data_IF_649724380866
#
_entry.id   IF_649724380866
#
_cell.length_a   1.000
_cell.length_b   1.000
_cell.length_c   1.000
_cell.angle_alpha   90.00
_cell.angle_beta   90.00
_cell.angle_gamma   90.00
#
_symmetry.space_group_name_H-M   'P 1'
#
loop_
_entity.id
_entity.type
_entity.pdbx_description
1 polymer ?
#
# COMPACT_ATOMS: atom_id res chain seq x y z
N UNK A 1 -44.72 -15.73 -5.68
CA UNK A 1 -44.44 -15.44 -7.34
C UNK A 1 -44.24 -14.25 -7.41
N UNK A 2 -44.78 -12.94 -6.85
CA UNK A 2 -44.22 -11.43 -7.41
C UNK A 2 -42.68 -11.51 -6.79
N UNK A 3 -42.17 -12.16 -5.98
CA UNK A 3 -40.85 -11.52 -5.50
C UNK A 3 -39.43 -11.77 -6.82
N UNK A 4 -40.01 -13.03 -7.38
CA UNK A 4 -39.12 -13.76 -8.49
C UNK A 4 -39.40 -13.09 -9.55
N UNK A 5 -40.80 -12.39 -10.38
CA UNK A 5 -41.00 -11.22 -11.05
C UNK A 5 -40.42 -10.11 -10.59
N UNK A 6 -39.95 -9.23 -9.66
CA UNK A 6 -39.49 -8.28 -9.25
C UNK A 6 -37.80 -8.30 -9.50
N UNK A 7 -37.21 -9.18 -9.40
CA UNK A 7 -35.85 -9.62 -9.28
C UNK A 7 -35.31 -9.55 -11.18
N UNK A 8 -37.03 -10.28 -11.69
CA UNK A 8 -35.92 -10.64 -13.21
C UNK A 8 -36.21 -9.25 -13.81
N UNK A 9 -37.14 -8.61 -13.45
CA UNK A 9 -37.76 -7.05 -14.05
C UNK A 9 -36.12 -5.89 -13.43
N UNK A 10 -35.74 -6.33 -12.46
CA UNK A 10 -34.19 -5.62 -12.16
C UNK A 10 -33.49 -5.76 -12.46
N UNK A 11 -33.26 -7.67 -13.31
CA UNK A 11 -31.75 -8.11 -14.06
C UNK A 11 -31.93 -7.78 -15.72
N UNK A 12 -33.43 -7.86 -16.35
CA UNK A 12 -33.62 -6.97 -17.74
C UNK A 12 -33.46 -5.95 -17.85
N UNK A 13 -33.73 -4.99 -16.70
CA UNK A 13 -33.08 -3.58 -16.91
C UNK A 13 -31.55 -3.25 -16.57
N UNK A 14 -31.05 -4.45 -15.82
CA UNK A 14 -29.49 -3.85 -15.98
C UNK A 14 -29.02 -4.21 -17.06
N UNK A 15 -29.70 -5.43 -17.53
CA UNK A 15 -28.95 -5.99 -19.66
C UNK A 15 -29.40 -4.79 -20.43
N UNK A 16 -30.33 -4.52 -20.52
CA UNK A 16 -31.03 -3.23 -21.40
C UNK A 16 -30.13 -2.07 -21.09
N UNK A 17 -29.53 -1.71 -20.32
CA UNK A 17 -28.59 -0.23 -19.82
C UNK A 17 -26.94 -1.26 -20.35
N UNK A 18 -26.55 -1.98 -19.93
CA UNK A 18 -25.27 -2.62 -20.16
C UNK A 18 -25.24 -2.62 -22.30
N UNK A 19 -26.44 -2.89 -22.46
CA UNK A 19 -26.93 -3.03 -24.05
C UNK A 19 -26.71 -1.69 -24.80
N UNK A 20 -27.37 -0.76 -23.93
CA UNK A 20 -27.22 0.30 -24.44
C UNK A 20 -25.76 1.39 -24.63
N UNK A 21 -25.45 0.87 -23.47
CA UNK A 21 -23.92 0.78 -22.94
C UNK A 21 -22.91 0.58 -24.29
N UNK A 22 -23.28 -0.41 -24.61
CA UNK A 22 -22.00 -1.20 -25.18
C UNK A 22 -22.74 -0.92 -26.77
N UNK A 23 -23.35 0.21 -27.28
CA UNK A 23 -23.57 0.78 -28.77
C UNK A 23 -22.61 2.38 -28.36
N UNK A 24 -22.58 2.71 -27.32
CA UNK A 24 -21.70 3.52 -27.14
C UNK A 24 -20.14 3.72 -27.05
N UNK A 25 -19.86 2.30 -26.32
CA UNK A 25 -18.66 1.77 -26.18
C UNK A 25 -17.75 1.22 -27.66
N UNK A 26 -17.27 2.00 -28.73
CA UNK A 26 -17.07 1.65 -30.21
C UNK A 26 -14.99 1.75 -29.74
N UNK A 27 -15.02 1.89 -28.31
CA UNK A 27 -13.32 2.20 -28.42
C UNK A 27 -12.48 1.16 -28.33
N UNK A 28 -12.90 -0.06 -28.38
CA UNK A 28 -12.01 -1.34 -28.95
C UNK A 28 -12.18 -1.89 -30.66
N UNK A 29 -12.13 -0.89 -31.17
CA UNK A 29 -12.20 -0.88 -33.15
C UNK A 29 -10.67 -0.49 -32.46
N UNK A 30 -9.44 -1.21 -32.66
CA UNK A 30 -8.31 -1.08 -32.22
C UNK A 30 -7.77 -1.65 -34.17
N UNK A 31 -8.85 -0.92 -34.74
CA UNK A 31 -7.78 -0.91 -36.29
C UNK A 31 -6.70 0.09 -35.88
N UNK A 32 -6.02 -0.23 -35.52
CA UNK A 32 -4.20 0.61 -35.74
C UNK A 32 -4.00 0.32 -36.82
N UNK A 33 -4.74 0.88 -37.98
CA UNK A 33 -3.72 0.63 -39.24
C UNK A 33 -2.36 1.41 -38.33
N UNK A 34 -1.69 0.04 -38.58
CA UNK A 34 -0.13 0.46 -38.75
C UNK A 34 -0.03 1.17 -40.50
N UNK A 35 -0.12 2.31 -40.03
CA UNK A 35 0.44 3.12 -41.37
C UNK A 35 1.54 2.88 -41.97
N UNK A 36 1.84 1.70 -42.55
CA UNK A 36 2.97 0.66 -43.48
C UNK A 36 3.73 2.12 -44.11
N UNK A 37 4.33 3.02 -43.42
CA UNK A 37 4.84 4.10 -43.88
C UNK A 37 6.06 3.32 -44.41
N UNK A 38 6.19 3.67 -46.16
CA UNK A 38 6.60 2.64 -47.34
C UNK A 38 7.93 3.20 -46.83
N UNK A 39 8.82 1.88 -46.32
CA UNK A 39 10.13 2.12 -46.30
C UNK A 39 10.79 3.22 -47.33
N UNK A 40 11.51 4.11 -47.45
CA UNK A 40 11.56 4.80 -48.16
C UNK A 40 13.39 3.97 -48.12
N UNK A 41 13.68 2.89 -49.13
CA UNK A 41 14.83 2.94 -49.71
C UNK A 41 15.74 4.14 -50.15
N UNK A 42 16.29 4.59 -49.28
CA UNK A 42 17.40 5.85 -49.52
C UNK A 42 18.13 5.60 -50.55
N UNK A 43 17.81 6.29 -52.03
CA UNK A 43 18.74 5.86 -52.89
C UNK A 43 19.99 6.55 -52.50
N UNK A 44 21.30 5.63 -52.88
CA UNK A 44 22.41 6.02 -52.94
C UNK A 44 22.60 7.43 -53.90
N UNK A 45 22.57 8.60 -53.18
CA UNK A 45 23.05 9.79 -53.30
C UNK A 45 24.74 9.90 -52.81
N UNK A 46 25.54 9.41 -52.88
CA UNK A 46 26.87 9.73 -53.15
C UNK A 46 27.27 11.48 -53.11
N UNK A 47 27.23 12.16 -52.49
CA UNK A 47 27.47 13.57 -51.87
C UNK A 47 28.28 13.42 -50.66
N UNK A 48 29.66 13.30 -51.45
CA UNK A 48 31.17 13.44 -50.30
C UNK A 48 30.47 14.54 -49.58
N UNK A 49 30.19 14.72 -48.51
CA UNK A 49 29.90 15.54 -47.58
C UNK A 49 30.46 14.55 -46.19
N UNK A 50 31.40 14.70 -45.76
CA UNK A 50 31.72 14.43 -44.17
C UNK A 50 31.32 15.49 -43.39
N UNK A 51 29.61 15.32 -43.21
CA UNK A 51 28.85 15.59 -41.88
C UNK A 51 29.31 14.52 -40.76
N UNK A 52 30.76 14.60 -40.51
CA UNK A 52 31.24 14.79 -38.73
C UNK A 52 29.89 14.81 -38.08
N UNK A 53 29.07 13.78 -37.85
CA UNK A 53 28.30 13.39 -36.81
C UNK A 53 29.43 14.00 -35.20
N UNK A 54 29.08 15.21 -34.90
CA UNK A 54 29.92 15.35 -33.96
C UNK A 54 29.55 14.98 -32.95
N UNK A 55 30.97 13.60 -32.67
CA UNK A 55 30.27 12.42 -32.02
C UNK A 55 29.98 12.94 -30.89
N UNK A 56 29.22 12.45 -30.40
CA UNK A 56 29.05 11.86 -28.95
C UNK A 56 30.36 11.51 -28.25
N UNK A 57 30.73 12.17 -27.71
CA UNK A 57 32.11 12.69 -26.84
C UNK A 57 31.81 11.50 -25.39
N UNK A 58 31.69 10.24 -25.41
CA UNK A 58 31.24 9.63 -24.27
C UNK A 58 32.45 9.77 -22.99
N UNK A 59 33.37 10.38 -23.20
CA UNK A 59 34.44 10.98 -22.42
C UNK A 59 33.63 11.91 -21.78
N UNK A 60 32.99 12.97 -22.21
CA UNK A 60 32.46 13.84 -21.43
C UNK A 60 30.28 13.46 -20.87
N UNK A 61 30.23 12.35 -20.71
CA UNK A 61 29.40 11.87 -20.14
C UNK A 61 29.41 11.42 -18.63
N UNK A 62 28.81 12.30 -17.93
CA UNK A 62 28.85 11.99 -16.25
C UNK A 62 29.25 10.65 -15.69
N UNK A 63 30.11 10.25 -14.79
CA UNK A 63 30.32 8.65 -14.93
C UNK A 63 29.19 8.30 -14.00
N UNK A 64 28.42 6.86 -14.32
CA UNK A 64 27.49 6.64 -13.10
C UNK A 64 27.70 6.70 -11.79
N UNK A 65 26.74 6.70 -10.78
CA UNK A 65 27.30 7.20 -9.93
C UNK A 65 25.99 6.10 -9.89
N UNK A 66 26.15 4.95 -8.79
CA UNK A 66 24.56 3.76 -8.72
C UNK A 66 24.94 4.03 -7.13
N UNK A 67 23.55 4.64 -6.71
CA UNK A 67 23.18 4.93 -5.56
C UNK A 67 22.58 3.36 -4.83
N UNK A 68 22.89 2.27 -4.76
CA UNK A 68 22.01 0.90 -4.46
C UNK A 68 21.63 0.84 -3.06
N UNK A 69 21.52 2.09 -2.22
CA UNK A 69 20.88 2.47 -1.32
C UNK A 69 19.40 2.25 -1.17
N UNK A 70 19.27 1.79 0.34
CA UNK A 70 17.70 1.63 0.48
C UNK A 70 17.05 2.74 1.22
N UNK A 71 17.65 3.60 1.47
CA UNK A 71 16.97 4.87 2.30
C UNK A 71 16.70 5.95 1.69
N UNK A 72 16.87 6.64 0.22
CA UNK A 72 16.35 6.75 -0.54
C UNK A 72 14.96 7.00 -1.17
N UNK A 73 14.67 5.26 -1.36
CA UNK A 73 13.46 4.63 -1.53
C UNK A 73 12.43 4.49 -0.44
N UNK A 74 12.90 4.04 0.95
CA UNK A 74 11.81 4.06 1.95
C UNK A 74 11.90 5.83 2.44
N UNK A 75 12.41 6.86 1.95
CA UNK A 75 12.09 8.26 2.20
C UNK A 75 10.95 8.59 1.32
N UNK A 76 11.32 8.28 -0.35
CA UNK A 76 9.92 8.52 -1.56
C UNK A 76 9.14 7.63 -0.89
N UNK A 77 9.48 6.66 -0.18
CA UNK A 77 7.90 5.74 -0.11
C UNK A 77 6.72 6.48 0.96
N UNK A 78 7.76 7.09 2.18
CA UNK A 78 7.10 7.71 3.29
C UNK A 78 6.78 8.99 2.77
N UNK A 79 7.62 9.68 1.99
CA UNK A 79 6.57 10.85 1.42
C UNK A 79 5.54 11.01 0.73
N UNK A 80 5.54 9.57 -0.16
CA UNK A 80 4.27 9.36 -0.96
C UNK A 80 3.16 9.47 0.18
N UNK A 81 3.46 8.47 1.05
CA UNK A 81 2.24 7.90 2.03
C UNK A 81 1.82 9.34 2.58
N UNK A 82 2.90 10.34 2.85
CA UNK A 82 2.37 11.72 3.88
C UNK A 82 1.12 12.44 2.42
N UNK A 83 1.72 12.39 1.04
CA UNK A 83 1.02 13.37 0.09
C UNK A 83 -0.04 12.71 -0.16
N UNK A 84 -0.26 11.52 0.37
CA UNK A 84 -1.61 10.67 -0.26
C UNK A 84 -2.70 11.20 0.39
N UNK A 85 -3.66 11.68 -0.10
CA UNK A 85 -5.15 11.46 0.49
C UNK A 85 -5.75 13.40 0.92
N UNK A 86 -6.58 13.74 0.90
CA UNK A 86 -6.97 14.81 1.36
C UNK A 86 -6.52 15.45 2.57
N UNK A 87 -5.79 16.90 2.31
CA UNK A 87 -5.32 17.81 3.16
C UNK A 87 -6.05 17.97 4.62
N UNK A 88 -7.06 17.88 4.68
CA UNK A 88 -8.58 18.00 5.50
C UNK A 88 -8.31 16.98 6.49
N UNK A 89 -8.17 15.53 6.12
CA UNK A 89 -7.90 14.24 6.66
C UNK A 89 -6.28 14.76 7.85
N UNK A 90 -5.43 15.01 7.10
CA UNK A 90 -4.11 15.69 7.71
C UNK A 90 -4.66 16.51 8.65
N UNK A 91 -5.96 17.42 9.21
CA UNK A 91 -6.07 18.57 10.10
C UNK A 91 -6.85 17.66 11.14
N UNK A 92 -7.52 16.72 10.90
CA UNK A 92 -8.21 15.73 11.58
C UNK A 92 -7.35 15.23 12.31
N UNK A 93 -5.88 14.38 11.84
CA UNK A 93 -5.29 13.28 12.22
C UNK A 93 -4.40 13.82 12.99
N UNK A 94 -4.03 15.55 12.88
CA UNK A 94 -2.75 16.32 14.10
C UNK A 94 -3.65 16.41 14.55
N UNK A 95 -5.42 17.01 15.18
CA UNK A 95 -6.67 17.06 16.03
C UNK A 95 -6.45 15.40 17.20
N UNK A 96 -6.56 14.55 16.45
CA UNK A 96 -6.87 13.21 17.13
C UNK A 96 -5.75 13.15 18.10
N UNK A 97 -4.24 13.40 17.33
CA UNK A 97 -3.33 13.48 17.86
C UNK A 97 -2.74 13.99 18.61
N UNK A 98 -3.05 15.18 19.10
CA UNK A 98 -2.96 16.24 19.94
C UNK A 98 -4.01 15.95 20.72
N UNK A 99 -5.33 15.29 20.74
CA UNK A 99 -6.04 14.18 21.66
C UNK A 99 -5.50 13.24 22.34
N UNK A 100 -4.74 12.60 21.59
CA UNK A 100 -4.22 11.53 22.65
C UNK A 100 -3.37 11.81 23.54
N UNK A 101 -2.58 13.19 23.24
CA UNK A 101 -1.33 13.47 24.53
C UNK A 101 -2.08 13.76 25.96
N UNK A 102 -3.31 14.37 25.23
CA UNK A 102 -4.15 14.99 26.50
C UNK A 102 -5.40 14.29 26.97
N UNK A 103 -5.57 13.20 26.50
CA UNK A 103 -6.75 12.41 26.67
C UNK A 103 -6.44 11.50 28.33
N UNK A 104 -7.17 11.13 29.22
CA UNK A 104 -6.93 10.11 29.96
C UNK A 104 -6.38 8.94 28.99
N UNK A 105 -5.55 7.77 29.80
CA UNK A 105 -5.07 6.92 29.71
C UNK A 105 -6.15 5.52 28.90
N UNK A 106 -7.29 5.32 29.65
CA UNK A 106 -7.76 4.90 30.25
C UNK A 106 -9.40 4.47 28.79
N UNK A 107 -9.32 5.89 27.99
CA UNK A 107 -10.17 5.89 26.74
C UNK A 107 -8.85 6.03 25.19
N UNK A 108 -7.39 6.86 25.58
CA UNK A 108 -6.65 7.20 24.58
C UNK A 108 -6.30 5.76 24.25
N UNK A 109 -5.86 4.61 25.09
CA UNK A 109 -5.21 3.39 24.80
C UNK A 109 -5.84 2.43 24.12
N UNK A 110 -7.28 1.98 24.58
CA UNK A 110 -8.39 0.82 23.65
C UNK A 110 -9.28 1.85 22.52
N UNK A 111 -9.23 3.03 22.94
CA UNK A 111 -10.60 3.66 21.58
C UNK A 111 -9.50 4.75 20.04
N UNK A 112 -9.11 5.73 20.95
CA UNK A 112 -8.39 6.50 19.82
C UNK A 112 -7.08 6.36 19.30
N UNK A 113 -6.23 5.11 19.77
CA UNK A 113 -5.22 4.75 19.05
C UNK A 113 -6.18 3.78 18.08
N UNK A 114 -6.39 2.75 18.17
CA UNK A 114 -7.32 1.77 17.38
C UNK A 114 -8.08 2.69 15.68
N UNK A 115 -8.78 4.26 16.38
CA UNK A 115 -9.26 5.26 15.46
C UNK A 115 -8.44 6.27 14.49
N UNK A 116 -7.45 6.21 15.21
CA UNK A 116 -6.28 7.32 14.32
C UNK A 116 -5.58 6.22 13.44
N UNK A 117 -5.33 5.12 13.60
CA UNK A 117 -4.69 3.99 12.93
C UNK A 117 -5.90 3.55 11.56
N UNK A 118 -7.20 3.21 12.22
CA UNK A 118 -8.14 3.06 11.14
C UNK A 118 -8.38 4.49 10.35
N UNK A 119 -8.20 5.61 10.63
CA UNK A 119 -8.39 6.60 9.80
C UNK A 119 -7.05 6.66 8.61
N UNK A 120 -6.37 5.92 8.61
CA UNK A 120 -5.34 5.30 7.46
C UNK A 120 -5.66 4.06 7.14
N UNK A 121 -6.41 3.52 7.14
CA UNK A 121 -7.11 2.60 6.12
C UNK A 121 -6.58 2.36 4.91
N UNK A 122 -7.01 3.13 3.88
CA UNK A 122 -7.15 3.55 2.85
C UNK A 122 -5.52 3.96 2.04
N UNK A 123 -4.03 4.53 3.12
CA UNK A 123 -3.05 4.67 3.01
C UNK A 123 -2.38 3.01 3.09
N UNK A 124 -2.56 2.67 3.70
CA UNK A 124 -1.97 1.48 4.40
C UNK A 124 -2.94 0.08 3.24
N UNK A 125 -3.96 0.47 2.98
CA UNK A 125 -4.38 -0.54 1.45
C UNK A 125 -3.78 -0.54 0.06
N UNK A 126 -2.85 0.97 0.11
CA UNK A 126 -2.93 1.16 -1.15
C UNK A 126 -0.99 1.28 -1.13
N UNK A 127 -0.69 0.58 0.27
CA UNK A 127 1.07 0.46 -0.07
C UNK A 127 1.65 -0.15 -0.81
N UNK A 128 0.62 -1.66 -1.24
CA UNK A 128 1.93 -2.58 -2.09
C UNK A 128 0.23 -2.71 -3.63
N UNK A 129 -0.27 -2.06 -3.26
CA UNK A 129 -1.70 -2.06 -4.36
C UNK A 129 -1.57 -1.08 -5.49
N UNK A 130 -1.15 0.14 -4.88
CA UNK A 130 -0.78 1.03 -6.41
C UNK A 130 -0.17 1.22 -7.28
N UNK A 131 0.84 0.05 -7.44
CA UNK A 131 1.40 -0.23 -8.45
C UNK A 131 0.35 -1.27 -9.66
N UNK A 132 -0.67 -1.74 -9.13
CA UNK A 132 -1.32 -2.36 -9.92
C UNK A 132 -2.33 -1.69 -10.31
N UNK A 133 -2.97 -0.55 -9.50
CA UNK A 133 -3.86 0.19 -9.61
C UNK A 133 -3.70 1.48 -10.65
N UNK A 134 -2.84 1.79 -10.92
CA UNK A 134 -1.97 2.79 -11.45
C UNK A 134 -1.40 2.04 -12.93
N UNK A 135 -1.35 1.09 -12.87
CA UNK A 135 -0.50 0.07 -14.11
C UNK A 135 0.81 0.16 -14.52
N UNK A 136 1.63 1.14 -13.14
CA UNK A 136 2.75 0.93 -13.44
C UNK A 136 3.72 -0.09 -12.94
N UNK A 137 2.92 -1.43 -12.37
CA UNK A 137 3.62 -2.75 -12.40
C UNK A 137 4.77 -3.04 -13.06
N UNK A 138 4.19 -3.10 -14.83
CA UNK A 138 5.31 -3.42 -15.54
C UNK A 138 7.39 -2.49 -15.39
N UNK A 139 6.92 -1.52 -15.38
CA UNK A 139 7.89 -0.20 -15.31
C UNK A 139 8.31 -0.82 -13.33
N UNK A 140 7.78 -0.78 -12.08
CA UNK A 140 8.23 -0.99 -10.88
C UNK A 140 8.58 -2.36 -10.79
N UNK A 141 8.45 -3.38 -11.54
CA UNK A 141 9.05 -4.81 -11.66
C UNK A 141 9.79 -5.22 -12.87
N UNK A 142 10.50 -4.19 -13.77
CA UNK A 142 11.64 -4.63 -14.21
C UNK A 142 12.48 -3.56 -14.09
N UNK A 143 11.95 -3.33 -12.89
CA UNK A 143 13.14 -2.13 -12.16
C UNK A 143 14.27 -2.84 -11.26
N UNK A 144 15.42 -2.59 -10.87
CA UNK A 144 16.80 -3.51 -10.37
C UNK A 144 16.62 -3.55 -9.14
N UNK A 145 15.71 -5.09 -9.15
CA UNK A 145 16.19 -5.86 -7.60
C UNK A 145 14.74 -4.71 -6.89
N UNK A 146 13.36 -5.36 -7.54
CA UNK A 146 12.13 -4.85 -7.29
C UNK A 146 11.85 -5.24 -5.50
N UNK A 147 12.02 -6.83 -5.49
CA UNK A 147 11.34 -7.35 -4.37
C UNK A 147 12.29 -7.31 -3.27
N UNK A 148 13.84 -7.04 -3.04
CA UNK A 148 14.12 -6.80 -2.82
C UNK A 148 14.70 -5.11 -1.98
N UNK A 149 14.33 -4.59 -2.84
CA UNK A 149 14.28 -2.87 -2.22
C UNK A 149 12.73 -2.32 -2.17
N UNK A 150 11.95 -2.58 -3.11
CA UNK A 150 10.73 -1.65 -3.28
C UNK A 150 9.89 -2.54 -2.17
N UNK A 151 9.66 -3.65 -2.05
CA UNK A 151 8.78 -4.24 -1.22
C UNK A 151 9.31 -3.75 0.47
N UNK A 152 10.38 -4.32 1.09
CA UNK A 152 10.92 -3.59 1.79
C UNK A 152 11.10 -2.23 2.41
N UNK A 153 10.80 -1.44 1.55
CA UNK A 153 10.85 -0.05 1.64
C UNK A 153 9.05 0.20 1.90
N UNK A 154 8.33 -0.28 0.87
CA UNK A 154 7.15 -0.07 1.79
C UNK A 154 6.76 0.03 2.66
N UNK A 155 7.30 -1.51 3.23
CA UNK A 155 6.59 -2.13 4.56
C UNK A 155 7.45 -0.89 5.96
N UNK A 156 8.71 -0.43 5.67
CA UNK A 156 9.47 0.16 6.43
C UNK A 156 8.63 1.90 6.53
N UNK A 157 8.44 2.10 5.47
CA UNK A 157 7.35 3.49 5.40
C UNK A 157 6.34 3.26 5.81
N UNK A 158 5.46 1.97 5.20
CA UNK A 158 4.40 1.96 6.60
C UNK A 158 4.54 1.71 7.80
N UNK A 159 5.61 0.96 8.60
CA UNK A 159 5.58 0.86 9.89
C UNK A 159 6.00 2.44 10.54
N UNK A 160 6.54 2.83 9.63
CA UNK A 160 7.30 4.18 10.08
C UNK A 160 6.17 5.18 10.50
N UNK A 161 5.15 5.18 9.48
CA UNK A 161 4.10 5.97 9.63
C UNK A 161 3.06 5.63 11.26
N UNK A 162 2.69 4.29 10.76
CA UNK A 162 2.04 3.94 12.30
C UNK A 162 3.14 3.86 13.37
N UNK A 163 3.88 3.89 13.28
CA UNK A 163 4.89 4.01 15.02
C UNK A 163 4.60 5.49 15.13
N UNK A 164 4.60 6.48 14.30
CA UNK A 164 4.44 7.90 14.46
C UNK A 164 3.03 8.40 14.73
N UNK A 165 2.08 7.57 14.24
CA UNK A 165 0.85 8.08 14.61
C UNK A 165 0.41 7.43 16.21
N UNK A 166 1.44 6.32 16.63
CA UNK A 166 1.30 5.75 17.83
C UNK A 166 2.29 6.56 19.22
N UNK A 167 2.86 7.61 18.36
CA UNK A 167 4.25 7.93 19.46
C UNK A 167 3.55 8.64 20.92
N UNK A 168 2.20 9.43 20.63
CA UNK A 168 2.20 9.99 22.18
C UNK A 168 2.07 9.05 23.11
N UNK A 169 0.90 7.86 22.80
CA UNK A 169 0.78 6.85 23.67
C UNK A 169 2.02 6.15 23.97
N UNK A 170 3.12 5.81 22.85
CA UNK A 170 4.59 5.44 23.12
C UNK A 170 5.20 5.80 24.06
N UNK A 171 5.19 7.08 24.22
CA UNK A 171 5.81 8.11 25.21
C UNK A 171 5.03 8.09 26.25
N UNK A 172 4.15 8.28 26.33
CA UNK A 172 3.35 7.83 27.84
C UNK A 172 3.73 6.46 28.25
N UNK A 173 3.39 5.59 27.53
CA UNK A 173 3.62 4.36 28.37
C UNK A 173 5.00 3.93 28.62
N UNK A 174 5.85 4.51 27.80
CA UNK A 174 7.32 4.42 28.51
C UNK A 174 7.89 5.21 29.52
N UNK A 175 7.18 6.50 29.77
CA UNK A 175 7.00 7.54 31.08
C UNK A 175 6.81 6.83 32.39
N UNK A 176 5.15 5.76 32.37
CA UNK A 176 4.96 4.96 33.09
C UNK A 176 5.53 3.62 33.19
N UNK A 177 6.84 3.72 32.40
CA UNK A 177 8.28 2.36 32.40
C UNK A 177 7.19 1.34 32.52
N UNK A 178 6.15 0.93 31.77
CA UNK A 178 5.20 -0.20 31.40
C UNK A 178 5.33 -0.50 29.80
N UNK A 179 7.00 -1.47 29.76
CA UNK A 179 7.90 -1.28 28.72
C UNK A 179 6.85 -2.61 27.78
N UNK A 180 6.11 -3.56 28.59
CA UNK A 180 4.91 -4.09 27.56
C UNK A 180 3.97 -3.71 27.21
N UNK A 181 3.70 -2.15 27.43
CA UNK A 181 2.62 -1.60 26.20
C UNK A 181 3.27 -1.31 25.18
N UNK A 182 4.59 -0.76 25.19
CA UNK A 182 5.48 -0.16 24.03
C UNK A 182 5.65 -1.29 23.44
N UNK A 183 6.21 -2.70 23.80
CA UNK A 183 6.64 -3.77 22.44
C UNK A 183 5.18 -3.90 22.20
N UNK A 184 3.78 -4.23 22.64
CA UNK A 184 2.90 -4.42 21.84
C UNK A 184 2.10 -3.68 21.01
N UNK A 185 2.80 -1.90 21.26
CA UNK A 185 2.02 -0.89 20.48
C UNK A 185 3.03 -1.46 18.84
N UNK A 186 4.02 -1.55 19.29
CA UNK A 186 4.89 -1.52 18.09
C UNK A 186 4.72 -3.32 17.65
N UNK A 187 4.51 -3.88 18.26
CA UNK A 187 4.39 -5.36 17.42
C UNK A 187 2.84 -5.33 16.55
N UNK A 188 2.01 -4.41 17.09
CA UNK A 188 0.86 -4.48 16.41
C UNK A 188 1.02 -3.48 15.07
N UNK A 189 1.70 -1.83 15.55
CA UNK A 189 1.97 -1.26 14.04
C UNK A 189 2.39 -2.18 13.32
N UNK A 190 3.85 -3.33 13.23
CA UNK A 190 4.20 -3.98 11.91
C UNK A 190 2.89 -5.17 11.40
N UNK A 191 2.21 -5.66 12.79
CA UNK A 191 0.99 -6.15 12.42
C UNK A 191 -0.05 -5.44 11.22
N UNK A 192 -0.58 -4.46 11.71
CA UNK A 192 -1.39 -3.43 10.73
C UNK A 192 -0.80 -3.47 9.44
N UNK A 193 0.31 -3.05 8.95
CA UNK A 193 0.80 -3.53 8.06
C UNK A 193 1.39 -4.55 7.38
N UNK A 194 1.94 -5.39 7.93
CA UNK A 194 1.74 -6.76 7.26
C UNK A 194 0.76 -7.33 6.32
N UNK A 195 -0.27 -7.15 7.65
CA UNK A 195 -1.78 -7.58 6.84
C UNK A 195 -1.84 -6.78 5.67
N UNK A 196 -1.88 -5.53 5.43
CA UNK A 196 -1.85 -4.73 4.44
C UNK A 196 -1.02 -5.34 3.44
N UNK A 197 -0.34 -5.67 3.37
CA UNK A 197 1.06 -6.29 2.22
C UNK A 197 0.27 -7.31 1.87
N UNK A 198 0.41 -8.47 2.62
CA UNK A 198 -0.35 -10.01 2.70
C UNK A 198 -1.32 -10.11 1.88
N UNK A 199 -2.04 -9.09 2.22
CA UNK A 199 -3.69 -9.16 1.64
C UNK A 199 -3.29 -8.14 -0.12
N UNK A 200 -2.58 -7.18 0.60
CA UNK A 200 -2.44 -6.47 -0.55
C UNK A 200 -1.50 -7.36 -2.04
N UNK A 201 -0.97 -7.72 -1.86
CA UNK A 201 0.22 -8.65 -2.48
C UNK A 201 -0.81 -9.80 -3.18
N UNK A 202 -2.13 -10.86 -1.92
CA UNK A 202 -2.59 -11.97 -2.58
C UNK A 202 -3.39 -11.48 -3.37
N UNK A 203 -4.38 -10.63 -3.19
CA UNK A 203 -5.17 -10.34 -4.14
C UNK A 203 -5.57 -9.02 -5.03
N UNK A 204 -4.16 -8.51 -4.61
CA UNK A 204 -3.95 -7.57 -5.70
C UNK A 204 -4.87 -5.86 -5.72
N UNK A 205 -6.05 -6.33 -5.09
CA UNK A 205 -6.92 -5.03 -4.57
C UNK A 205 -6.83 -4.72 -3.15
N UNK A 206 -7.61 -2.92 -2.60
CA UNK A 206 -7.62 -2.61 -1.65
C UNK A 206 -8.55 -3.04 -0.20
N UNK A 207 -9.55 -3.72 -1.24
CA UNK A 207 -11.11 -3.96 -0.07
C UNK A 207 -10.78 -5.31 0.33
N UNK A 208 -10.69 -5.48 0.26
CA UNK A 208 -9.81 -6.99 1.40
C UNK A 208 -9.43 -6.85 2.74
N UNK A 209 -8.33 -5.77 2.84
CA UNK A 209 -7.52 -4.97 3.39
C UNK A 209 -8.82 -4.12 4.52
N UNK A 210 -9.51 -2.93 3.69
CA UNK A 210 -10.22 -2.41 4.16
C UNK A 210 -11.16 -2.62 5.27
N UNK A 211 -12.00 -3.86 4.76
CA UNK A 211 -13.21 -4.55 5.53
C UNK A 211 -12.61 -5.25 6.45
N UNK A 212 -11.39 -5.86 6.37
CA UNK A 212 -11.05 -7.03 7.46
C UNK A 212 -10.43 -6.04 8.20
N UNK A 213 -9.94 -5.05 7.87
CA UNK A 213 -9.23 -3.89 9.13
C UNK A 213 -10.13 -3.27 9.90
N UNK A 214 -11.30 -2.98 8.88
CA UNK A 214 -12.59 -2.26 10.04
C UNK A 214 -13.34 -3.33 10.64
N UNK A 215 -13.28 -4.62 10.16
CA UNK A 215 -13.60 -5.32 11.37
C UNK A 215 -13.00 -5.58 12.64
N UNK A 216 -11.69 -5.77 12.11
CA UNK A 216 -10.32 -5.99 13.29
C UNK A 216 -10.72 -5.14 14.52
N UNK A 217 -10.31 -3.51 14.12
CA UNK A 217 -10.48 -2.36 15.18
C UNK A 217 -11.80 -2.39 15.63
N UNK A 218 -13.43 -2.86 14.64
CA UNK A 218 -14.30 -2.47 15.48
C UNK A 218 -14.35 -3.53 16.95
N UNK A 219 -13.59 -4.38 16.01
CA UNK A 219 -14.03 -5.91 17.43
C UNK A 219 -13.11 -5.18 18.61
N UNK A 220 -11.64 -4.49 18.53
CA UNK A 220 -10.95 -3.79 19.71
C UNK A 220 -12.02 -2.94 20.26
N UNK A 221 -12.49 -2.03 19.24
CA UNK A 221 -13.47 -0.86 20.35
C UNK A 221 -14.35 -1.60 21.04
N UNK A 222 -14.84 -2.99 20.79
CA UNK A 222 -15.77 -3.32 21.05
C UNK A 222 -15.41 -4.58 22.52
N UNK A 223 -13.93 -4.21 22.79
CA UNK A 223 -13.03 -4.72 23.96
C UNK A 223 -13.02 -6.53 23.59
N UNK A 224 -13.11 -6.89 22.98
CA UNK A 224 -12.90 -8.59 22.47
C UNK A 224 -11.03 -8.95 22.11
N UNK A 225 -10.99 -9.24 23.29
CA UNK A 225 -9.16 -9.34 23.86
C UNK A 225 -8.58 -10.29 22.46
N UNK A 226 -9.42 -10.97 21.68
CA UNK A 226 -8.48 -11.97 20.76
C UNK A 226 -8.39 -11.15 19.22
N UNK A 227 -8.87 -9.76 19.11
CA UNK A 227 -8.97 -9.05 18.04
C UNK A 227 -7.98 -8.15 18.77
N UNK A 228 -7.56 -8.01 20.26
CA UNK A 228 -6.41 -6.94 20.87
C UNK A 228 -4.93 -6.34 20.36
N UNK A 229 -4.96 -6.23 18.69
CA UNK A 229 -3.61 -6.12 18.17
C UNK A 229 -2.73 -4.70 18.86
N UNK A 230 -3.03 -4.29 19.53
CA UNK A 230 -2.45 -3.23 20.65
C UNK A 230 -1.91 -3.09 21.44
N UNK A 231 -2.50 -4.57 22.05
CA UNK A 231 -2.38 -4.73 23.21
C UNK A 231 -2.70 -3.77 24.34
N UNK A 232 -3.81 -3.11 24.36
CA UNK A 232 -4.86 -2.08 25.21
C UNK A 232 -5.39 -2.76 25.91
N UNK A 233 -6.16 -4.36 25.96
CA UNK A 233 -7.23 -4.76 27.09
C UNK A 233 -6.29 -5.66 27.95
N UNK A 234 -6.47 -6.10 29.22
CA UNK A 234 -5.82 -6.94 30.49
C UNK A 234 -5.58 -7.83 29.56
N UNK A 235 -4.93 -8.91 29.69
CA UNK A 235 -4.49 -10.11 28.83
C UNK A 235 -3.56 -11.07 30.23
N UNK A 236 -4.30 -12.72 30.27
CA UNK A 236 -3.89 -13.17 31.71
C UNK A 236 -2.13 -13.19 31.43
N UNK A 237 -1.34 -13.76 30.30
CA UNK A 237 -0.37 -13.59 29.61
C UNK A 237 0.19 -12.92 28.64
N UNK A 238 1.00 -11.88 29.20
CA UNK A 238 1.34 -10.56 28.24
C UNK A 238 2.09 -11.37 27.37
N UNK A 239 3.12 -12.05 27.96
CA UNK A 239 4.31 -12.50 26.66
C UNK A 239 3.94 -13.65 25.86
N UNK A 240 2.74 -14.60 26.22
CA UNK A 240 2.33 -15.14 25.00
C UNK A 240 1.40 -14.74 23.91
N UNK A 241 0.61 -13.48 24.76
CA UNK A 241 0.04 -12.59 23.46
C UNK A 241 0.98 -12.53 22.73
N UNK A 242 1.96 -11.73 23.23
CA UNK A 242 2.95 -10.81 22.09
C UNK A 242 3.78 -12.06 21.24
N UNK A 243 4.15 -12.71 21.91
CA UNK A 243 4.59 -14.08 21.19
C UNK A 243 3.68 -14.51 20.34
N UNK A 244 2.99 -14.79 20.31
CA UNK A 244 1.39 -14.94 18.85
C UNK A 244 1.76 -13.94 17.90
N UNK A 245 1.46 -12.80 18.16
CA UNK A 245 1.20 -11.85 17.89
C UNK A 245 2.54 -11.61 16.60
N UNK A 246 3.60 -11.39 17.37
CA UNK A 246 5.09 -11.68 16.72
C UNK A 246 5.39 -12.79 15.85
N UNK A 247 4.78 -14.27 15.84
CA UNK A 247 4.51 -15.17 15.48
C UNK A 247 3.79 -15.14 13.96
N UNK A 248 2.40 -14.63 14.30
CA UNK A 248 1.64 -13.83 12.96
C UNK A 248 2.42 -13.13 12.34
N UNK A 249 3.03 -12.24 12.52
CA UNK A 249 3.50 -11.15 11.85
C UNK A 249 4.83 -11.64 11.00
N UNK A 250 5.37 -12.69 11.40
CA UNK A 250 6.62 -13.70 10.85
C UNK A 250 5.81 -14.14 9.66
N UNK A 251 4.52 -14.73 9.61
CA UNK A 251 4.38 -15.63 8.60
C UNK A 251 3.40 -14.64 7.78
N UNK A 252 3.17 -13.70 8.09
CA UNK A 252 2.93 -12.68 7.00
C UNK A 252 3.49 -12.32 5.95
N UNK A 253 5.16 -11.71 6.72
CA UNK A 253 5.81 -11.67 5.89
C UNK A 253 6.39 -12.52 4.96
N UNK A 254 6.39 -13.78 5.50
CA UNK A 254 6.76 -15.05 4.74
C UNK A 254 5.69 -15.18 3.46
N UNK A 255 4.88 -15.10 3.92
CA UNK A 255 3.97 -15.42 2.88
C UNK A 255 3.89 -14.06 1.57
N UNK A 256 4.11 -12.64 1.68
CA UNK A 256 4.18 -11.56 1.31
C UNK A 256 5.50 -11.91 0.61
N UNK A 257 6.26 -12.15 0.45
CA UNK A 257 7.75 -12.70 -0.08
C UNK A 257 7.61 -13.67 -1.40
N UNK A 258 6.84 -14.69 -0.47
CA UNK A 258 7.21 -16.11 -1.46
C UNK A 258 5.79 -15.44 -2.58
N UNK A 259 4.37 -14.78 -1.99
CA UNK A 259 3.88 -14.40 -3.11
C UNK A 259 4.54 -13.74 -4.29
N UNK A 260 5.30 -12.62 -3.80
CA UNK A 260 5.61 -11.25 -4.30
C UNK A 260 6.41 -12.04 -5.42
N UNK A 261 7.34 -12.89 -5.09
CA UNK A 261 8.40 -13.38 -5.94
C UNK A 261 7.54 -14.68 -6.62
N UNK A 262 6.93 -14.92 -6.57
CA UNK A 262 6.20 -15.98 -8.25
C UNK A 262 5.60 -14.87 -8.77
N UNK A 263 5.17 -13.45 -8.19
CA UNK A 263 4.30 -12.62 -9.25
C UNK A 263 5.44 -11.88 -10.09
N UNK A 264 7.19 -11.80 -9.66
CA UNK A 264 7.98 -11.15 -10.05
C UNK A 264 8.50 -12.22 -10.98
N UNK A 265 8.20 -13.64 -10.80
CA UNK A 265 8.61 -14.80 -12.03
C UNK A 265 8.34 -14.67 -13.29
N UNK A 266 6.83 -14.38 -13.17
CA UNK A 266 5.57 -14.94 -14.05
C UNK A 266 5.19 -13.41 -14.54
N UNK A 267 6.03 -12.69 -15.00
CA UNK A 267 5.86 -11.08 -15.79
C UNK A 267 6.48 -11.62 -16.65
#
# INVERSE_FOLDING_TARGET
MAFLISRIAWMGSGLGIVYLSSLYFHRFDFKQRLRKNKTHRPEEKQESGTAKLKGLRLDTLPALSYNYGIYPFVKTEFLMLIRHGNKWLWLLNAALWLALCLAPMEIAYPYMLPIILFLQVTRWSELVTKEKTNRVHYFAYASYKPLRRLLPAQILAGVMLAIVLSLPIIIRCALLSNYYEVLSIINGSIFIVMLAVALGVLTGGKKLYEVGFFMITYSVINKLPIADYLGSLPHQDMNFFMAILLAINLLLIAISFIVRNYQTSHL
#
